data_IF_488917972132
#
_entry.id   IF_488917972132
#
_cell.length_a   1.000
_cell.length_b   1.000
_cell.length_c   1.000
_cell.angle_alpha   90.00
_cell.angle_beta   90.00
_cell.angle_gamma   90.00
#
_symmetry.space_group_name_H-M   'P 1'
#
loop_
_entity.id
_entity.type
_entity.pdbx_description
1 polymer ?
2 non-polymer ?
3 non-polymer ?
4 water ?
#
# COMPACT_ATOMS: atom_id res chain seq x y z
N UNK A 17 11.69 6.70 28.16
CA UNK A 17 10.47 6.54 27.32
C UNK A 17 10.79 6.59 25.81
N UNK A 18 11.27 5.45 25.26
CA UNK A 18 11.77 5.39 23.88
C UNK A 18 10.71 5.51 22.78
N UNK A 19 11.12 6.06 21.64
CA UNK A 19 10.26 6.22 20.46
C UNK A 19 10.85 5.53 19.23
N UNK A 20 10.03 5.39 18.19
CA UNK A 20 10.50 4.90 16.88
C UNK A 20 10.18 5.92 15.79
N UNK A 21 11.18 6.23 14.97
CA UNK A 21 11.03 7.14 13.85
C UNK A 21 10.71 6.34 12.57
N UNK A 22 9.65 6.74 11.87
CA UNK A 22 9.25 6.07 10.63
C UNK A 22 9.36 7.01 9.43
N UNK A 23 10.05 6.55 8.38
CA UNK A 23 10.33 7.37 7.20
C UNK A 23 9.83 6.69 5.94
N UNK A 24 9.14 7.46 5.11
CA UNK A 24 8.71 7.00 3.78
C UNK A 24 9.08 8.04 2.73
N UNK A 25 10.10 7.73 1.93
CA UNK A 25 10.59 8.65 0.90
C UNK A 25 10.00 8.37 -0.47
N UNK A 26 8.85 8.97 -0.75
CA UNK A 26 8.19 8.85 -2.04
C UNK A 26 8.93 9.58 -3.15
N UNK A 27 8.31 9.63 -4.33
CA UNK A 27 8.89 10.26 -5.50
C UNK A 27 9.12 11.76 -5.31
N UNK A 28 8.13 12.43 -4.73
CA UNK A 28 8.16 13.88 -4.56
C UNK A 28 7.94 14.33 -3.12
N UNK A 29 8.02 13.38 -2.18
CA UNK A 29 7.73 13.68 -0.78
C UNK A 29 8.51 12.82 0.22
N UNK A 30 8.57 13.30 1.46
CA UNK A 30 9.04 12.50 2.59
C UNK A 30 7.97 12.53 3.68
N UNK A 31 7.30 11.40 3.89
CA UNK A 31 6.30 11.28 4.95
C UNK A 31 6.92 10.62 6.17
N UNK A 32 6.79 11.27 7.33
CA UNK A 32 7.38 10.72 8.56
C UNK A 32 6.40 10.66 9.73
N UNK A 33 6.70 9.79 10.69
CA UNK A 33 5.92 9.67 11.92
C UNK A 33 6.80 9.29 13.12
N UNK A 34 6.35 9.66 14.31
CA UNK A 34 7.03 9.30 15.57
C UNK A 34 6.08 8.52 16.47
N UNK A 35 6.44 7.28 16.80
CA UNK A 35 5.58 6.42 17.60
C UNK A 35 6.22 6.06 18.93
N UNK A 36 5.40 5.93 19.97
CA UNK A 36 5.89 5.49 21.28
C UNK A 36 6.05 3.98 21.30
N UNK A 37 7.14 3.51 21.88
CA UNK A 37 7.41 2.07 22.01
C UNK A 37 6.38 1.41 22.92
N UNK A 38 6.07 2.07 24.03
CA UNK A 38 5.17 1.52 25.03
C UNK A 38 3.75 1.31 24.50
N UNK A 39 3.27 2.24 23.69
CA UNK A 39 1.87 2.27 23.31
C UNK A 39 1.61 2.10 21.81
N UNK A 40 2.65 2.33 21.00
CA UNK A 40 2.55 2.35 19.54
C UNK A 40 1.65 3.47 19.02
N UNK A 41 1.60 4.57 19.78
CA UNK A 41 0.77 5.71 19.46
C UNK A 41 1.60 6.80 18.80
N UNK A 42 0.98 7.51 17.85
CA UNK A 42 1.64 8.61 17.13
C UNK A 42 1.78 9.83 18.04
N UNK A 43 3.01 10.31 18.17
CA UNK A 43 3.33 11.47 19.00
C UNK A 43 3.72 12.68 18.15
N UNK A 44 3.87 12.45 16.85
CA UNK A 44 4.20 13.48 15.87
C UNK A 44 4.10 12.90 14.46
N UNK A 45 3.60 13.70 13.53
CA UNK A 45 3.53 13.31 12.13
C UNK A 45 3.84 14.53 11.26
N UNK A 46 4.32 14.29 10.05
CA UNK A 46 4.64 15.38 9.14
C UNK A 46 4.96 14.95 7.72
N UNK A 47 5.28 15.92 6.88
CA UNK A 47 5.55 15.69 5.46
C UNK A 47 6.43 16.80 4.87
N UNK A 48 7.46 16.40 4.14
CA UNK A 48 8.26 17.32 3.34
C UNK A 48 7.82 17.19 1.88
N UNK A 49 6.82 17.97 1.50
CA UNK A 49 6.14 17.83 0.20
C UNK A 49 6.71 18.75 -0.88
N UNK A 50 6.67 18.29 -2.12
CA UNK A 50 7.19 19.04 -3.28
C UNK A 50 8.70 19.07 -3.29
N UNK A 51 9.31 17.89 -3.29
CA UNK A 51 10.76 17.76 -3.19
C UNK A 51 11.48 18.08 -4.51
N UNK A 52 12.75 18.48 -4.39
CA UNK A 52 13.63 18.82 -5.53
C UNK A 52 13.21 20.05 -6.35
N UNK A 53 12.01 20.56 -6.09
CA UNK A 53 11.47 21.71 -6.82
C UNK A 53 12.08 23.03 -6.37
N UNK A 54 11.78 24.10 -7.09
CA UNK A 54 12.28 25.45 -6.80
C UNK A 54 11.97 25.89 -5.36
N UNK A 55 10.79 25.51 -4.86
CA UNK A 55 10.39 25.79 -3.49
C UNK A 55 9.85 24.53 -2.79
N UNK A 56 10.56 24.08 -1.75
CA UNK A 56 10.18 22.87 -1.02
C UNK A 56 9.84 23.16 0.44
N UNK A 57 8.63 22.79 0.84
CA UNK A 57 8.14 23.06 2.19
C UNK A 57 8.05 21.83 3.10
N UNK A 58 8.20 22.07 4.41
CA UNK A 58 8.06 21.07 5.45
C UNK A 58 6.83 21.43 6.28
N UNK A 59 6.00 20.43 6.62
CA UNK A 59 4.78 20.68 7.39
C UNK A 59 4.47 19.62 8.46
N UNK A 60 4.77 19.96 9.71
CA UNK A 60 4.48 19.09 10.84
C UNK A 60 3.06 19.36 11.33
N UNK A 61 2.27 18.29 11.44
CA UNK A 61 0.85 18.36 11.87
C UNK A 61 -0.04 19.25 11.00
N UNK A 62 0.58 19.94 10.04
CA UNK A 62 -0.08 20.97 9.27
C UNK A 62 -0.18 22.28 10.05
N UNK A 63 0.83 22.57 10.87
CA UNK A 63 0.86 23.80 11.67
C UNK A 63 1.93 24.80 11.23
N UNK A 64 3.12 24.29 10.90
CA UNK A 64 4.21 25.10 10.39
C UNK A 64 4.56 24.68 8.97
N UNK A 65 4.40 25.60 7.99
CA UNK A 65 4.76 25.30 6.60
C UNK A 65 6.14 25.84 6.21
N UNK A 66 7.15 25.48 7.00
CA UNK A 66 8.53 25.97 6.82
C UNK A 66 9.08 25.66 5.43
N UNK A 67 9.37 26.71 4.67
CA UNK A 67 9.96 26.57 3.34
C UNK A 67 11.46 26.31 3.40
N UNK A 68 11.99 25.67 2.36
CA UNK A 68 13.42 25.36 2.26
C UNK A 68 13.93 25.54 0.82
N UNK A 69 13.14 26.25 0.01
CA UNK A 69 13.45 26.53 -1.40
C UNK A 69 13.95 25.29 -2.16
N UNK A 70 15.14 25.38 -2.74
CA UNK A 70 15.76 24.25 -3.42
C UNK A 70 16.51 23.38 -2.42
N UNK A 71 15.83 22.36 -1.92
CA UNK A 71 16.41 21.44 -0.93
C UNK A 71 16.14 19.98 -1.31
N UNK A 72 17.09 19.11 -0.99
CA UNK A 72 17.02 17.70 -1.37
C UNK A 72 16.68 16.76 -0.21
N UNK A 73 16.81 15.46 -0.45
CA UNK A 73 16.42 14.42 0.52
C UNK A 73 17.20 14.47 1.83
N UNK A 74 18.47 14.83 1.77
CA UNK A 74 19.30 14.91 2.98
C UNK A 74 18.99 16.17 3.79
N UNK A 75 18.86 17.31 3.10
CA UNK A 75 18.63 18.61 3.73
C UNK A 75 17.28 18.69 4.43
N UNK A 76 16.30 17.96 3.90
CA UNK A 76 14.97 17.89 4.48
C UNK A 76 15.00 17.13 5.81
N UNK A 77 15.67 15.98 5.80
CA UNK A 77 15.80 15.14 7.00
C UNK A 77 16.52 15.88 8.13
N UNK A 78 17.50 16.72 7.77
CA UNK A 78 18.21 17.58 8.72
C UNK A 78 17.25 18.57 9.36
N UNK A 79 16.33 19.11 8.55
CA UNK A 79 15.32 20.04 9.03
C UNK A 79 14.31 19.34 9.94
N UNK A 80 13.91 18.14 9.55
CA UNK A 80 13.01 17.31 10.35
C UNK A 80 13.68 16.95 11.68
N UNK A 81 14.94 16.55 11.62
CA UNK A 81 15.72 16.15 12.80
C UNK A 81 15.82 17.27 13.84
N UNK A 82 15.98 18.51 13.36
CA UNK A 82 16.02 19.68 14.23
C UNK A 82 14.67 19.83 14.94
N UNK A 83 13.59 19.61 14.21
CA UNK A 83 12.23 19.72 14.75
C UNK A 83 11.88 18.59 15.72
N UNK A 84 12.83 17.69 15.95
CA UNK A 84 12.67 16.66 16.98
C UNK A 84 13.49 17.03 18.21
N UNK A 85 14.69 17.57 17.97
CA UNK A 85 15.54 18.06 19.07
C UNK A 85 14.95 19.33 19.66
N UNK A 86 14.26 20.10 18.82
CA UNK A 86 13.52 21.29 19.23
C UNK A 86 12.41 20.92 20.21
N UNK A 87 11.93 19.69 20.10
CA UNK A 87 10.86 19.18 20.95
C UNK A 87 11.38 18.07 21.87
N UNK A 88 12.69 18.14 22.15
CA UNK A 88 13.40 17.23 23.06
C UNK A 88 13.14 15.73 22.83
N UNK A 89 13.12 15.34 21.56
CA UNK A 89 12.80 13.96 21.18
C UNK A 89 14.00 13.17 20.63
N UNK A 90 15.04 13.89 20.24
CA UNK A 90 16.26 13.28 19.69
C UNK A 90 16.83 12.17 20.59
N UNK A 91 16.96 12.45 21.88
CA UNK A 91 17.56 11.52 22.82
C UNK A 91 16.72 10.25 23.10
N UNK A 92 15.52 10.18 22.52
CA UNK A 92 14.64 9.02 22.72
C UNK A 92 14.41 8.15 21.48
N UNK A 93 15.02 8.54 20.35
CA UNK A 93 14.86 7.79 19.09
C UNK A 93 15.63 6.47 19.15
N UNK A 94 14.96 5.45 19.67
CA UNK A 94 15.56 4.13 19.87
C UNK A 94 15.80 3.37 18.57
N UNK A 95 14.87 3.52 17.62
CA UNK A 95 14.89 2.75 16.37
C UNK A 95 14.39 3.61 15.20
N UNK A 96 14.87 3.31 14.00
CA UNK A 96 14.40 4.00 12.80
C UNK A 96 13.99 2.98 11.74
N UNK A 97 12.72 3.04 11.36
CA UNK A 97 12.18 2.16 10.32
C UNK A 97 12.12 2.87 8.98
N UNK A 98 12.48 2.14 7.93
CA UNK A 98 12.46 2.68 6.57
C UNK A 98 11.54 1.86 5.68
N UNK A 99 10.52 2.52 5.13
CA UNK A 99 9.68 1.89 4.14
C UNK A 99 10.46 1.74 2.84
N UNK A 100 10.59 0.50 2.38
CA UNK A 100 11.23 0.21 1.11
C UNK A 100 10.16 -0.31 0.16
N UNK A 101 10.16 0.22 -1.06
CA UNK A 101 9.15 -0.11 -2.05
C UNK A 101 9.31 -1.52 -2.63
N UNK A 102 10.50 -1.82 -3.15
CA UNK A 102 10.69 -3.05 -3.92
C UNK A 102 11.89 -3.87 -3.44
N UNK A 103 11.60 -4.99 -2.79
CA UNK A 103 12.65 -5.86 -2.24
C UNK A 103 13.06 -7.01 -3.15
N UNK A 104 12.33 -7.18 -4.25
CA UNK A 104 12.61 -8.25 -5.23
C UNK A 104 12.41 -9.63 -4.65
N UNK A 105 13.30 -10.54 -5.00
CA UNK A 105 13.28 -11.90 -4.44
C UNK A 105 14.28 -12.10 -3.29
N UNK A 106 14.96 -11.02 -2.91
CA UNK A 106 16.06 -11.09 -1.94
C UNK A 106 15.64 -10.87 -0.50
N UNK A 107 14.45 -10.32 -0.29
CA UNK A 107 13.97 -10.00 1.06
C UNK A 107 12.61 -10.61 1.36
N UNK A 108 12.57 -11.54 2.32
CA UNK A 108 11.35 -12.25 2.66
C UNK A 108 10.71 -11.72 3.95
N UNK A 109 11.52 -11.06 4.76
CA UNK A 109 11.07 -10.53 6.05
C UNK A 109 11.68 -9.14 6.27
N UNK A 110 11.45 -8.57 7.45
CA UNK A 110 12.06 -7.31 7.82
C UNK A 110 13.46 -7.54 8.40
N UNK A 111 14.36 -6.60 8.17
CA UNK A 111 15.77 -6.75 8.53
C UNK A 111 16.35 -5.52 9.21
N UNK A 112 17.46 -5.71 9.92
CA UNK A 112 18.26 -4.61 10.46
C UNK A 112 19.16 -4.13 9.33
N UNK A 113 19.16 -2.82 9.08
CA UNK A 113 19.94 -2.24 7.96
C UNK A 113 21.44 -2.34 8.21
N UNK A 114 22.13 -2.96 7.24
CA UNK A 114 23.59 -3.00 7.21
C UNK A 114 24.09 -2.78 5.78
N UNK A 115 25.41 -2.74 5.61
CA UNK A 115 26.02 -2.56 4.29
C UNK A 115 25.49 -3.59 3.28
N UNK A 116 25.37 -4.84 3.73
CA UNK A 116 24.83 -5.92 2.93
C UNK A 116 23.41 -5.60 2.47
N UNK A 117 22.63 -4.95 3.32
CA UNK A 117 21.25 -4.59 2.99
C UNK A 117 21.20 -3.50 1.92
N UNK A 118 21.92 -2.41 2.16
CA UNK A 118 22.03 -1.32 1.18
C UNK A 118 22.49 -1.88 -0.18
N UNK A 119 23.45 -2.79 -0.12
CA UNK A 119 23.99 -3.43 -1.32
C UNK A 119 22.94 -4.23 -2.06
N UNK A 120 22.17 -5.01 -1.31
CA UNK A 120 21.12 -5.83 -1.90
C UNK A 120 19.96 -5.00 -2.43
N UNK A 121 19.67 -3.89 -1.75
CA UNK A 121 18.65 -2.95 -2.21
C UNK A 121 19.06 -2.30 -3.52
N UNK A 122 20.34 -1.95 -3.64
CA UNK A 122 20.89 -1.43 -4.88
C UNK A 122 20.70 -2.41 -6.04
N UNK A 123 20.85 -3.70 -5.74
CA UNK A 123 20.75 -4.77 -6.73
C UNK A 123 19.36 -4.90 -7.34
N UNK A 124 18.33 -4.77 -6.50
CA UNK A 124 16.93 -4.96 -6.93
C UNK A 124 16.24 -3.67 -7.39
N UNK A 125 16.91 -2.53 -7.19
CA UNK A 125 16.38 -1.22 -7.57
C UNK A 125 15.93 -1.08 -9.04
N UNK A 126 16.59 -1.77 -9.99
CA UNK A 126 16.08 -1.85 -11.36
C UNK A 126 14.57 -2.08 -11.52
N UNK A 127 13.96 -2.81 -10.58
CA UNK A 127 12.55 -3.18 -10.65
C UNK A 127 11.59 -2.02 -10.39
N UNK A 128 12.06 -1.01 -9.64
CA UNK A 128 11.29 0.19 -9.37
C UNK A 128 12.21 1.41 -9.26
N UNK A 129 12.58 1.99 -10.42
CA UNK A 129 13.55 3.08 -10.49
C UNK A 129 13.16 4.33 -9.69
N UNK A 130 11.90 4.75 -9.81
CA UNK A 130 11.41 5.95 -9.13
C UNK A 130 11.49 5.82 -7.61
N UNK A 131 10.71 4.89 -7.06
CA UNK A 131 10.55 4.73 -5.61
C UNK A 131 11.82 4.29 -4.87
N UNK A 132 12.41 3.17 -5.31
CA UNK A 132 13.57 2.57 -4.63
C UNK A 132 14.76 3.51 -4.42
N UNK A 133 15.12 4.24 -5.47
CA UNK A 133 16.28 5.13 -5.44
C UNK A 133 16.08 6.31 -4.49
N UNK A 134 14.82 6.66 -4.22
CA UNK A 134 14.50 7.68 -3.24
C UNK A 134 14.60 7.13 -1.82
N UNK A 135 14.22 5.85 -1.65
CA UNK A 135 14.30 5.17 -0.35
C UNK A 135 15.73 5.05 0.14
N UNK A 136 16.65 4.77 -0.80
CA UNK A 136 18.08 4.68 -0.51
C UNK A 136 18.63 6.03 -0.06
N UNK A 137 18.14 7.10 -0.67
CA UNK A 137 18.52 8.47 -0.31
C UNK A 137 17.99 8.82 1.08
N UNK A 138 16.87 8.20 1.45
CA UNK A 138 16.30 8.32 2.79
C UNK A 138 17.07 7.52 3.83
N UNK A 139 17.58 6.35 3.43
CA UNK A 139 18.41 5.53 4.32
C UNK A 139 19.75 6.22 4.58
N UNK A 140 20.41 6.62 3.50
CA UNK A 140 21.74 7.23 3.56
C UNK A 140 21.74 8.49 4.44
N UNK A 141 20.71 9.32 4.29
CA UNK A 141 20.55 10.53 5.09
C UNK A 141 20.35 10.22 6.58
N UNK A 142 19.57 9.18 6.87
CA UNK A 142 19.31 8.74 8.24
C UNK A 142 20.55 8.07 8.84
N UNK A 143 21.25 7.29 8.01
CA UNK A 143 22.54 6.71 8.38
C UNK A 143 23.45 7.82 8.91
N UNK A 144 23.48 8.93 8.17
CA UNK A 144 24.27 10.10 8.50
C UNK A 144 23.88 10.75 9.85
N UNK A 145 22.64 11.24 9.92
CA UNK A 145 22.15 12.03 11.05
C UNK A 145 22.03 11.26 12.36
N UNK A 146 21.82 9.96 12.27
CA UNK A 146 21.70 9.09 13.44
C UNK A 146 22.73 7.97 13.35
N UNK A 147 23.72 7.98 14.25
CA UNK A 147 24.85 7.05 14.17
C UNK A 147 24.64 5.76 14.95
N UNK A 148 24.52 5.87 16.27
CA UNK A 148 24.33 4.72 17.15
C UNK A 148 22.94 4.10 17.06
N UNK A 149 22.02 4.79 16.39
CA UNK A 149 20.63 4.33 16.30
C UNK A 149 20.50 3.17 15.31
N UNK A 150 20.00 2.04 15.82
CA UNK A 150 19.77 0.87 14.98
C UNK A 150 18.60 1.12 14.02
N UNK A 151 18.82 0.75 12.76
CA UNK A 151 17.84 0.99 11.71
C UNK A 151 17.32 -0.29 11.06
N UNK A 152 16.09 -0.22 10.57
CA UNK A 152 15.35 -1.39 10.08
C UNK A 152 14.76 -1.08 8.70
N UNK A 153 14.88 -2.03 7.78
CA UNK A 153 14.30 -1.88 6.44
C UNK A 153 13.09 -2.79 6.26
N UNK A 154 11.95 -2.17 5.96
CA UNK A 154 10.67 -2.87 5.85
C UNK A 154 10.15 -2.80 4.41
N UNK A 155 9.89 -3.96 3.83
CA UNK A 155 9.61 -4.06 2.39
C UNK A 155 8.12 -4.23 2.06
N UNK A 156 7.68 -3.43 1.10
CA UNK A 156 6.29 -3.41 0.65
C UNK A 156 5.92 -4.66 -0.17
N UNK A 157 6.95 -5.46 -0.48
CA UNK A 157 6.82 -6.64 -1.34
C UNK A 157 7.11 -7.97 -0.62
N UNK A 158 7.74 -7.90 0.55
CA UNK A 158 8.25 -9.09 1.24
C UNK A 158 7.18 -10.10 1.61
N UNK A 159 6.02 -9.61 2.04
CA UNK A 159 4.90 -10.46 2.47
C UNK A 159 4.45 -11.40 1.36
N UNK A 160 4.77 -11.02 0.12
CA UNK A 160 4.27 -11.73 -1.05
C UNK A 160 5.19 -12.84 -1.58
N UNK A 161 6.40 -12.93 -1.05
CA UNK A 161 7.37 -13.91 -1.53
C UNK A 161 6.99 -15.36 -1.16
N UNK A 162 5.86 -15.50 -0.50
CA UNK A 162 5.31 -16.81 -0.14
C UNK A 162 4.50 -17.40 -1.30
N UNK A 163 4.41 -16.67 -2.41
CA UNK A 163 3.67 -17.12 -3.59
C UNK A 163 4.36 -18.24 -4.37
N UNK A 164 3.56 -19.21 -4.83
CA UNK A 164 4.03 -20.26 -5.73
C UNK A 164 4.26 -19.71 -7.13
N UNK A 165 5.20 -20.30 -7.89
CA UNK A 165 5.47 -19.92 -9.27
C UNK A 165 4.21 -19.84 -10.13
N UNK A 166 3.36 -20.86 -10.05
CA UNK A 166 2.11 -20.88 -10.83
C UNK A 166 1.28 -19.63 -10.60
N UNK A 167 1.56 -18.93 -9.51
CA UNK A 167 0.80 -17.74 -9.13
C UNK A 167 1.57 -16.43 -9.38
N UNK A 168 2.90 -16.51 -9.49
CA UNK A 168 3.70 -15.30 -9.73
C UNK A 168 4.29 -15.19 -11.15
N UNK A 169 4.36 -16.30 -11.86
CA UNK A 169 4.87 -16.30 -13.23
C UNK A 169 3.89 -15.65 -14.20
N UNK A 170 4.43 -15.01 -15.23
CA UNK A 170 3.63 -14.49 -16.33
C UNK A 170 3.69 -15.45 -17.53
N UNK A 171 2.72 -15.31 -18.44
CA UNK A 171 2.61 -16.18 -19.60
C UNK A 171 3.63 -15.91 -20.68
N UNK A 172 4.70 -15.21 -20.32
CA UNK A 172 5.76 -14.84 -21.25
C UNK A 172 6.82 -15.94 -21.35
N UNK A 173 7.78 -15.80 -22.28
CA UNK A 173 8.92 -16.73 -22.35
C UNK A 173 9.76 -16.78 -21.07
N UNK A 174 10.22 -17.97 -20.72
CA UNK A 174 10.99 -18.23 -19.50
C UNK A 174 12.20 -17.32 -19.33
N UNK A 175 12.94 -17.10 -20.41
CA UNK A 175 14.12 -16.24 -20.41
C UNK A 175 13.90 -15.01 -19.53
N UNK A 176 12.80 -14.31 -19.77
CA UNK A 176 12.46 -13.08 -19.03
C UNK A 176 12.44 -13.25 -17.51
N UNK A 177 11.92 -14.39 -17.02
CA UNK A 177 11.92 -14.66 -15.58
C UNK A 177 13.32 -14.98 -15.03
N UNK A 178 13.95 -16.02 -15.58
CA UNK A 178 15.24 -16.49 -15.07
C UNK A 178 16.37 -15.48 -15.26
N UNK A 179 16.48 -14.92 -16.46
CA UNK A 179 17.54 -13.95 -16.76
C UNK A 179 17.17 -12.52 -16.34
N UNK A 180 16.07 -11.99 -16.86
CA UNK A 180 15.69 -10.58 -16.65
C UNK A 180 14.93 -10.28 -15.34
N UNK A 181 14.41 -11.32 -14.69
CA UNK A 181 13.70 -11.15 -13.41
C UNK A 181 12.25 -10.69 -13.49
N UNK A 182 11.60 -10.95 -14.62
CA UNK A 182 10.21 -10.57 -14.84
C UNK A 182 9.27 -11.56 -14.14
N UNK A 183 8.48 -11.05 -13.19
CA UNK A 183 7.51 -11.83 -12.42
C UNK A 183 6.63 -10.91 -11.59
N UNK A 184 5.49 -11.43 -11.14
CA UNK A 184 4.61 -10.71 -10.23
C UNK A 184 5.25 -10.59 -8.85
N UNK A 185 5.16 -9.40 -8.28
CA UNK A 185 5.67 -9.16 -6.94
C UNK A 185 4.55 -8.76 -5.97
N UNK A 186 3.66 -7.88 -6.43
CA UNK A 186 2.53 -7.43 -5.61
C UNK A 186 2.95 -6.42 -4.57
N UNK A 187 2.05 -5.49 -4.25
CA UNK A 187 2.39 -4.39 -3.35
C UNK A 187 1.36 -4.22 -2.24
N UNK A 188 1.61 -3.25 -1.36
CA UNK A 188 0.80 -3.03 -0.15
C UNK A 188 0.96 -4.20 0.84
N UNK A 189 2.12 -4.86 0.79
CA UNK A 189 2.40 -6.04 1.60
C UNK A 189 2.26 -5.81 3.09
N UNK A 190 2.74 -4.67 3.56
CA UNK A 190 2.69 -4.32 4.98
C UNK A 190 1.25 -4.09 5.43
N UNK A 191 0.46 -3.44 4.57
CA UNK A 191 -0.96 -3.23 4.81
C UNK A 191 -1.71 -4.56 4.86
N UNK A 192 -1.49 -5.40 3.84
CA UNK A 192 -2.13 -6.72 3.77
C UNK A 192 -1.70 -7.61 4.95
N UNK A 193 -0.44 -7.48 5.34
CA UNK A 193 0.12 -8.19 6.48
C UNK A 193 -0.57 -7.77 7.78
N UNK A 194 -0.46 -6.50 8.13
CA UNK A 194 -1.05 -5.95 9.35
C UNK A 194 -2.53 -6.28 9.46
N UNK A 195 -3.28 -5.90 8.43
CA UNK A 195 -4.73 -6.08 8.39
C UNK A 195 -5.14 -7.52 8.70
N UNK A 196 -4.43 -8.47 8.07
CA UNK A 196 -4.70 -9.90 8.27
C UNK A 196 -4.41 -10.34 9.72
N UNK A 197 -3.31 -9.87 10.30
CA UNK A 197 -2.97 -10.19 11.68
C UNK A 197 -4.11 -9.78 12.60
N UNK A 198 -4.53 -8.52 12.49
CA UNK A 198 -5.66 -7.99 13.24
C UNK A 198 -6.94 -8.79 12.99
N UNK A 199 -7.14 -9.21 11.74
CA UNK A 199 -8.35 -9.93 11.33
C UNK A 199 -8.52 -11.27 12.04
N UNK A 200 -7.42 -11.89 12.44
CA UNK A 200 -7.47 -13.15 13.19
C UNK A 200 -8.10 -12.94 14.56
N UNK A 201 -7.71 -11.85 15.23
CA UNK A 201 -8.29 -11.51 16.54
C UNK A 201 -9.77 -11.16 16.44
N UNK A 202 -10.11 -10.17 15.62
CA UNK A 202 -11.47 -9.67 15.48
C UNK A 202 -12.48 -10.75 15.07
N UNK A 203 -12.04 -11.69 14.24
CA UNK A 203 -12.92 -12.72 13.68
C UNK A 203 -12.80 -14.04 14.43
N UNK A 204 -11.97 -14.07 15.47
CA UNK A 204 -11.70 -15.28 16.26
C UNK A 204 -11.38 -16.45 15.35
N UNK A 205 -10.26 -16.34 14.63
CA UNK A 205 -9.81 -17.36 13.71
C UNK A 205 -8.54 -18.03 14.17
N UNK A 206 -8.15 -19.09 13.46
CA UNK A 206 -6.89 -19.76 13.70
C UNK A 206 -6.00 -19.51 12.49
N UNK A 207 -4.92 -18.75 12.70
CA UNK A 207 -3.98 -18.38 11.64
C UNK A 207 -3.55 -19.58 10.78
N UNK A 208 -3.28 -20.71 11.43
CA UNK A 208 -2.82 -21.91 10.74
C UNK A 208 -3.95 -22.70 10.03
N UNK A 209 -5.20 -22.27 10.23
CA UNK A 209 -6.35 -22.89 9.54
C UNK A 209 -7.33 -21.83 9.04
N UNK A 210 -6.81 -20.82 8.34
CA UNK A 210 -7.61 -19.66 7.94
C UNK A 210 -7.57 -19.40 6.44
N UNK A 211 -8.60 -18.70 5.96
CA UNK A 211 -8.67 -18.24 4.58
C UNK A 211 -9.31 -16.87 4.50
N UNK A 212 -8.48 -15.86 4.24
CA UNK A 212 -8.94 -14.47 4.18
C UNK A 212 -8.76 -13.89 2.79
N UNK A 213 -9.60 -12.91 2.46
CA UNK A 213 -9.38 -12.05 1.31
C UNK A 213 -9.28 -10.62 1.81
N UNK A 214 -8.20 -9.94 1.45
CA UNK A 214 -7.96 -8.57 1.92
C UNK A 214 -7.96 -7.57 0.75
N UNK A 215 -8.93 -6.66 0.78
CA UNK A 215 -9.09 -5.65 -0.25
C UNK A 215 -8.57 -4.29 0.23
N UNK A 216 -7.30 -4.01 -0.09
CA UNK A 216 -6.74 -2.69 0.14
C UNK A 216 -7.15 -1.74 -0.98
N UNK A 217 -7.98 -0.76 -0.63
CA UNK A 217 -8.55 0.17 -1.61
C UNK A 217 -8.30 1.60 -1.19
N UNK A 218 -7.61 2.34 -2.05
CA UNK A 218 -7.34 3.76 -1.81
C UNK A 218 -6.73 4.43 -3.03
N UNK A 219 -5.72 5.26 -2.78
CA UNK A 219 -4.90 5.86 -3.85
C UNK A 219 -4.58 4.84 -4.92
N UNK A 220 -3.77 3.85 -4.55
CA UNK A 220 -3.54 2.65 -5.34
C UNK A 220 -4.24 1.53 -4.61
N UNK A 221 -4.55 0.45 -5.33
CA UNK A 221 -5.37 -0.61 -4.76
C UNK A 221 -4.91 -1.98 -5.21
N UNK A 222 -5.13 -2.97 -4.33
CA UNK A 222 -4.81 -4.36 -4.61
C UNK A 222 -5.63 -5.30 -3.72
N UNK A 223 -5.77 -6.54 -4.17
CA UNK A 223 -6.38 -7.60 -3.38
C UNK A 223 -5.27 -8.57 -2.99
N UNK A 224 -5.48 -9.32 -1.92
CA UNK A 224 -4.54 -10.35 -1.48
C UNK A 224 -5.25 -11.53 -0.81
N UNK A 225 -4.99 -12.73 -1.30
CA UNK A 225 -5.46 -13.95 -0.65
C UNK A 225 -4.48 -14.38 0.42
N UNK A 226 -4.97 -14.53 1.65
CA UNK A 226 -4.13 -14.97 2.75
C UNK A 226 -4.60 -16.34 3.25
N UNK A 227 -3.87 -17.38 2.85
CA UNK A 227 -4.19 -18.75 3.23
C UNK A 227 -3.29 -19.21 4.37
N UNK A 228 -3.90 -19.71 5.44
CA UNK A 228 -3.20 -20.22 6.62
C UNK A 228 -2.02 -19.35 7.10
N UNK A 229 -2.19 -18.03 6.96
CA UNK A 229 -1.18 -17.07 7.43
C UNK A 229 -0.43 -16.33 6.33
N UNK A 230 -0.13 -17.02 5.23
CA UNK A 230 0.73 -16.49 4.16
C UNK A 230 -0.03 -15.97 2.93
N UNK A 231 0.62 -15.05 2.21
CA UNK A 231 0.12 -14.53 0.95
C UNK A 231 0.29 -15.58 -0.15
N UNK A 232 -0.81 -15.91 -0.82
CA UNK A 232 -0.81 -16.93 -1.89
C UNK A 232 -1.31 -16.40 -3.24
N UNK A 233 -1.75 -15.14 -3.27
CA UNK A 233 -2.15 -14.47 -4.51
C UNK A 233 -2.41 -13.01 -4.21
N UNK A 234 -1.97 -12.14 -5.13
CA UNK A 234 -2.20 -10.70 -5.02
C UNK A 234 -2.37 -10.09 -6.42
N UNK A 235 -3.17 -9.04 -6.51
CA UNK A 235 -3.63 -8.49 -7.80
C UNK A 235 -2.57 -7.68 -8.54
N UNK A 236 -1.85 -6.83 -7.83
CA UNK A 236 -0.77 -6.04 -8.44
C UNK A 236 0.35 -6.95 -8.93
N UNK A 237 1.01 -6.55 -10.01
CA UNK A 237 1.97 -7.42 -10.68
C UNK A 237 3.43 -7.18 -10.37
N UNK A 238 4.23 -7.04 -11.43
CA UNK A 238 5.62 -6.66 -11.31
C UNK A 238 5.67 -5.20 -10.90
N UNK A 239 4.87 -4.39 -11.59
CA UNK A 239 4.69 -2.99 -11.25
C UNK A 239 3.39 -2.86 -10.45
N UNK A 240 3.10 -1.66 -9.93
CA UNK A 240 1.81 -1.47 -9.28
C UNK A 240 0.67 -1.17 -10.26
N UNK A 241 0.81 -1.58 -11.51
CA UNK A 241 -0.17 -1.29 -12.56
C UNK A 241 -1.17 -2.42 -12.86
N UNK A 242 -0.93 -3.60 -12.30
CA UNK A 242 -1.84 -4.71 -12.56
C UNK A 242 -2.94 -4.82 -11.51
N UNK A 243 -3.99 -5.56 -11.84
CA UNK A 243 -5.10 -5.80 -10.94
C UNK A 243 -6.23 -4.80 -11.11
N UNK A 244 -6.79 -4.37 -9.99
CA UNK A 244 -7.95 -3.48 -9.96
C UNK A 244 -7.69 -2.20 -10.72
N UNK A 245 -8.75 -1.61 -11.25
CA UNK A 245 -8.69 -0.26 -11.78
C UNK A 245 -8.61 0.67 -10.57
N UNK A 246 -7.70 1.63 -10.62
CA UNK A 246 -7.42 2.50 -9.48
C UNK A 246 -7.75 3.96 -9.80
N UNK A 247 -7.25 4.90 -8.99
CA UNK A 247 -7.51 6.32 -9.18
C UNK A 247 -7.05 6.81 -10.54
N UNK A 248 -5.72 6.94 -10.71
CA UNK A 248 -5.14 7.36 -11.98
C UNK A 248 -4.65 6.17 -12.82
N UNK A 249 -4.57 5.00 -12.18
CA UNK A 249 -4.07 3.80 -12.84
C UNK A 249 -5.20 3.01 -13.48
N UNK A 250 -4.93 2.51 -14.69
CA UNK A 250 -5.91 1.79 -15.50
C UNK A 250 -6.35 0.46 -14.92
N UNK A 251 -5.42 -0.28 -14.33
CA UNK A 251 -5.67 -1.65 -13.90
C UNK A 251 -5.40 -2.61 -15.03
N UNK A 252 -5.98 -3.81 -14.96
CA UNK A 252 -5.85 -4.82 -16.01
C UNK A 252 -6.24 -4.23 -17.36
N UNK A 253 -5.39 -4.41 -18.36
CA UNK A 253 -5.67 -3.93 -19.71
C UNK A 253 -5.11 -4.85 -20.80
N UNK A 254 -5.95 -5.14 -21.78
CA UNK A 254 -5.60 -5.93 -22.96
C UNK A 254 -4.36 -5.35 -23.64
N UNK A 255 -3.28 -6.13 -23.71
CA UNK A 255 -2.05 -5.71 -24.38
C UNK A 255 -2.26 -5.57 -25.89
N UNK A 256 -3.11 -6.44 -26.45
CA UNK A 256 -3.49 -6.36 -27.85
C UNK A 256 -4.18 -5.05 -28.18
N UNK A 257 -4.85 -4.47 -27.17
CA UNK A 257 -5.51 -3.18 -27.32
C UNK A 257 -4.52 -2.01 -27.19
N UNK A 258 -3.54 -2.16 -26.30
CA UNK A 258 -2.50 -1.15 -26.11
C UNK A 258 -1.60 -1.05 -27.34
N UNK A 259 -1.30 -2.20 -27.92
CA UNK A 259 -0.51 -2.26 -29.16
C UNK A 259 -1.30 -1.72 -30.35
N UNK A 260 -2.62 -1.90 -30.30
CA UNK A 260 -3.54 -1.39 -31.31
C UNK A 260 -3.64 0.14 -31.23
N UNK A 261 -3.80 0.65 -30.01
CA UNK A 261 -3.82 2.09 -29.76
C UNK A 261 -2.51 2.75 -30.23
N UNK A 262 -1.39 2.07 -30.00
CA UNK A 262 -0.09 2.52 -30.48
C UNK A 262 -0.08 2.72 -31.99
N UNK A 263 -0.78 1.82 -32.69
CA UNK A 263 -0.85 1.87 -34.15
C UNK A 263 -1.80 2.96 -34.65
N UNK A 264 -2.75 3.34 -33.81
CA UNK A 264 -3.74 4.34 -34.17
C UNK A 264 -3.27 5.77 -33.91
N UNK A 265 -3.12 6.12 -32.64
CA UNK A 265 -2.73 7.49 -32.25
C UNK A 265 -1.24 7.78 -32.45
N UNK A 266 -0.48 6.77 -32.84
CA UNK A 266 0.95 6.91 -33.09
C UNK A 266 1.78 7.15 -31.83
N UNK A 267 1.14 6.98 -30.67
CA UNK A 267 1.79 7.19 -29.38
C UNK A 267 2.82 6.11 -29.09
N UNK A 268 3.82 6.45 -28.28
CA UNK A 268 4.90 5.52 -27.92
C UNK A 268 4.57 4.71 -26.67
N UNK A 269 5.43 3.76 -26.35
CA UNK A 269 5.30 2.93 -25.15
C UNK A 269 5.46 3.80 -23.89
N UNK A 270 6.34 4.78 -23.97
CA UNK A 270 6.57 5.72 -22.88
C UNK A 270 5.38 6.65 -22.74
N UNK A 271 4.77 7.01 -23.87
CA UNK A 271 3.57 7.85 -23.89
C UNK A 271 2.43 7.16 -23.15
N UNK A 272 2.21 5.90 -23.51
CA UNK A 272 1.12 5.10 -22.93
C UNK A 272 1.38 4.74 -21.48
N UNK A 273 2.65 4.60 -21.11
CA UNK A 273 3.03 4.33 -19.71
C UNK A 273 2.52 5.46 -18.80
N UNK A 274 2.53 6.68 -19.33
CA UNK A 274 2.06 7.85 -18.61
C UNK A 274 0.54 7.91 -18.55
N UNK A 275 -0.11 7.66 -19.69
CA UNK A 275 -1.58 7.64 -19.79
C UNK A 275 -2.15 6.60 -18.83
N UNK A 276 -1.59 5.40 -18.88
CA UNK A 276 -2.03 4.26 -18.07
C UNK A 276 -1.81 4.54 -16.57
N UNK A 277 -0.66 5.11 -16.23
CA UNK A 277 -0.30 5.36 -14.84
C UNK A 277 -0.91 6.63 -14.23
N UNK A 278 -1.07 7.67 -15.05
CA UNK A 278 -1.45 8.99 -14.54
C UNK A 278 -2.75 9.59 -15.07
N UNK A 279 -3.17 9.18 -16.27
CA UNK A 279 -4.35 9.75 -16.91
C UNK A 279 -5.55 8.81 -16.96
N UNK A 280 -5.33 7.56 -16.55
CA UNK A 280 -6.36 6.53 -16.65
C UNK A 280 -7.17 6.39 -15.36
N UNK A 281 -7.80 5.23 -15.20
CA UNK A 281 -8.51 4.88 -13.96
C UNK A 281 -9.82 5.61 -13.77
N UNK A 282 -10.11 5.91 -12.50
CA UNK A 282 -11.32 6.63 -12.13
C UNK A 282 -11.39 7.98 -12.84
N UNK A 283 -10.27 8.69 -12.83
CA UNK A 283 -10.11 9.95 -13.55
C UNK A 283 -10.39 9.75 -15.03
N UNK A 284 -9.77 8.73 -15.62
CA UNK A 284 -9.87 8.43 -17.05
C UNK A 284 -11.27 8.30 -17.59
N UNK A 285 -12.11 7.53 -16.88
CA UNK A 285 -13.50 7.30 -17.30
C UNK A 285 -14.36 8.55 -17.06
N UNK A 286 -14.33 9.05 -15.83
CA UNK A 286 -15.18 10.17 -15.42
C UNK A 286 -14.87 11.47 -16.15
N UNK A 287 -13.58 11.71 -16.40
CA UNK A 287 -13.11 12.99 -16.93
C UNK A 287 -13.46 14.10 -15.95
N UNK A 288 -13.20 13.85 -14.68
CA UNK A 288 -13.68 14.70 -13.60
C UNK A 288 -12.72 14.72 -12.41
N UNK A 289 -12.58 13.57 -11.75
CA UNK A 289 -11.78 13.46 -10.53
C UNK A 289 -11.17 12.08 -10.35
N UNK A 290 -10.01 12.04 -9.70
CA UNK A 290 -9.39 10.79 -9.30
C UNK A 290 -9.71 10.51 -7.83
N UNK A 291 -10.83 11.05 -7.38
CA UNK A 291 -11.21 11.03 -5.97
C UNK A 291 -12.68 10.67 -5.82
N UNK A 292 -12.96 9.75 -4.89
CA UNK A 292 -14.32 9.24 -4.69
C UNK A 292 -15.32 10.23 -4.12
N UNK A 293 -14.95 10.94 -3.05
CA UNK A 293 -15.84 11.91 -2.42
C UNK A 293 -16.57 12.79 -3.43
N UNK A 294 -15.87 13.16 -4.51
CA UNK A 294 -16.43 13.97 -5.59
C UNK A 294 -17.33 13.12 -6.49
N UNK A 295 -16.80 11.99 -6.95
CA UNK A 295 -17.50 11.12 -7.89
C UNK A 295 -18.76 10.52 -7.30
N UNK A 296 -18.71 10.22 -6.00
CA UNK A 296 -19.87 9.71 -5.25
C UNK A 296 -20.98 10.74 -5.23
N UNK A 297 -20.60 12.02 -5.14
CA UNK A 297 -21.54 13.13 -5.20
C UNK A 297 -22.04 13.34 -6.63
N UNK A 298 -21.11 13.34 -7.58
CA UNK A 298 -21.44 13.52 -9.00
C UNK A 298 -22.56 12.58 -9.48
N UNK A 299 -22.47 11.32 -9.08
CA UNK A 299 -23.50 10.32 -9.38
C UNK A 299 -24.87 10.82 -8.92
N UNK A 300 -24.96 11.15 -7.63
CA UNK A 300 -26.20 11.60 -7.01
C UNK A 300 -26.74 12.88 -7.66
N UNK A 301 -25.85 13.63 -8.31
CA UNK A 301 -26.24 14.84 -9.04
C UNK A 301 -26.62 14.56 -10.49
N UNK A 302 -26.52 13.30 -10.91
CA UNK A 302 -27.00 12.87 -12.22
C UNK A 302 -25.94 12.68 -13.30
N UNK A 303 -24.67 12.76 -12.91
CA UNK A 303 -23.56 12.53 -13.82
C UNK A 303 -23.43 11.03 -14.13
N UNK A 304 -23.49 10.68 -15.41
CA UNK A 304 -23.43 9.26 -15.82
C UNK A 304 -22.00 8.74 -15.88
N UNK A 305 -21.11 9.46 -16.55
CA UNK A 305 -19.71 9.04 -16.69
C UNK A 305 -19.05 8.73 -15.35
N UNK A 306 -19.44 9.45 -14.30
CA UNK A 306 -18.95 9.19 -12.96
C UNK A 306 -19.60 7.94 -12.37
N UNK A 307 -20.88 7.75 -12.65
CA UNK A 307 -21.62 6.56 -12.23
C UNK A 307 -20.99 5.30 -12.81
N UNK A 308 -20.63 5.36 -14.08
CA UNK A 308 -19.95 4.25 -14.77
C UNK A 308 -18.58 4.00 -14.17
N UNK A 309 -17.82 5.07 -13.94
CA UNK A 309 -16.48 4.98 -13.36
C UNK A 309 -16.46 4.20 -12.05
N UNK A 310 -17.56 4.29 -11.31
CA UNK A 310 -17.71 3.65 -10.00
C UNK A 310 -18.25 2.22 -10.13
N UNK A 311 -19.21 2.03 -11.04
CA UNK A 311 -19.77 0.71 -11.36
C UNK A 311 -18.67 -0.18 -11.93
N UNK A 312 -17.82 0.42 -12.76
CA UNK A 312 -16.66 -0.24 -13.36
C UNK A 312 -15.60 -0.54 -12.30
N UNK A 313 -15.37 0.42 -11.40
CA UNK A 313 -14.49 0.23 -10.25
C UNK A 313 -14.98 -0.96 -9.41
N UNK A 314 -16.21 -0.86 -8.92
CA UNK A 314 -16.85 -1.90 -8.10
C UNK A 314 -16.71 -3.27 -8.76
N UNK A 315 -17.02 -3.32 -10.06
CA UNK A 315 -17.07 -4.58 -10.79
C UNK A 315 -15.73 -5.29 -10.82
N UNK A 316 -14.67 -4.54 -11.12
CA UNK A 316 -13.31 -5.09 -11.17
C UNK A 316 -12.76 -5.52 -9.81
N UNK A 317 -13.28 -4.93 -8.73
CA UNK A 317 -12.90 -5.37 -7.38
C UNK A 317 -13.55 -6.71 -7.03
N UNK A 318 -14.83 -6.86 -7.41
CA UNK A 318 -15.56 -8.10 -7.17
C UNK A 318 -15.01 -9.26 -8.00
N UNK A 319 -14.59 -8.98 -9.22
CA UNK A 319 -14.00 -9.97 -10.11
C UNK A 319 -12.73 -10.55 -9.48
N UNK A 320 -11.87 -9.65 -8.99
CA UNK A 320 -10.63 -10.07 -8.36
C UNK A 320 -10.80 -10.68 -6.98
N UNK A 321 -11.69 -10.13 -6.16
CA UNK A 321 -11.95 -10.72 -4.84
C UNK A 321 -12.35 -12.20 -4.99
N UNK A 322 -13.42 -12.43 -5.76
CA UNK A 322 -13.91 -13.78 -6.04
C UNK A 322 -12.86 -14.65 -6.72
N UNK A 323 -12.07 -14.06 -7.60
CA UNK A 323 -11.00 -14.76 -8.30
C UNK A 323 -9.86 -15.17 -7.39
N UNK A 324 -9.49 -14.28 -6.47
CA UNK A 324 -8.43 -14.56 -5.50
C UNK A 324 -8.84 -15.62 -4.48
N UNK A 325 -10.15 -15.78 -4.29
CA UNK A 325 -10.68 -16.76 -3.34
C UNK A 325 -10.35 -18.19 -3.75
N UNK A 326 -10.06 -18.37 -5.04
CA UNK A 326 -9.73 -19.67 -5.61
C UNK A 326 -8.37 -20.17 -5.14
N UNK A 327 -7.58 -19.27 -4.54
CA UNK A 327 -6.30 -19.63 -3.95
C UNK A 327 -6.44 -20.08 -2.48
N UNK A 328 -7.67 -20.06 -1.96
CA UNK A 328 -7.97 -20.54 -0.61
C UNK A 328 -8.71 -21.87 -0.65
N UNK A 329 -8.47 -22.71 0.35
CA UNK A 329 -9.17 -23.97 0.53
C UNK A 329 -10.58 -23.75 1.10
N UNK A 330 -10.74 -22.65 1.84
CA UNK A 330 -12.03 -22.23 2.41
C UNK A 330 -12.02 -20.73 2.68
N UNK A 331 -13.14 -20.07 2.42
CA UNK A 331 -13.27 -18.62 2.65
C UNK A 331 -13.91 -18.31 4.01
N UNK A 332 -13.18 -17.56 4.84
CA UNK A 332 -13.67 -17.20 6.16
C UNK A 332 -14.07 -15.75 6.26
N UNK A 333 -13.23 -14.86 5.72
CA UNK A 333 -13.50 -13.42 5.79
C UNK A 333 -13.15 -12.61 4.56
N UNK A 334 -13.70 -11.41 4.48
CA UNK A 334 -13.34 -10.42 3.49
C UNK A 334 -13.11 -9.10 4.22
N UNK A 335 -11.96 -8.48 3.98
CA UNK A 335 -11.53 -7.32 4.75
C UNK A 335 -11.29 -6.10 3.85
N UNK A 336 -11.87 -4.96 4.25
CA UNK A 336 -11.67 -3.70 3.54
C UNK A 336 -10.73 -2.79 4.32
N UNK A 337 -9.85 -2.12 3.60
CA UNK A 337 -8.89 -1.22 4.21
C UNK A 337 -8.42 -0.18 3.19
N UNK A 338 -7.66 0.81 3.68
CA UNK A 338 -7.22 1.93 2.85
C UNK A 338 -8.23 3.05 2.90
N UNK A 339 -7.85 4.21 2.37
CA UNK A 339 -8.71 5.39 2.32
C UNK A 339 -10.14 5.11 1.88
N UNK A 340 -10.27 4.43 0.74
CA UNK A 340 -11.58 4.10 0.17
C UNK A 340 -12.28 2.99 0.96
N UNK A 341 -11.59 1.89 1.19
CA UNK A 341 -12.17 0.72 1.85
C UNK A 341 -12.72 0.96 3.23
N UNK A 342 -12.00 1.74 4.04
CA UNK A 342 -12.39 2.04 5.42
C UNK A 342 -13.55 3.02 5.51
N UNK A 343 -13.56 3.99 4.60
CA UNK A 343 -14.43 5.15 4.70
C UNK A 343 -15.68 5.13 3.84
N UNK A 344 -15.64 4.40 2.73
CA UNK A 344 -16.73 4.41 1.74
C UNK A 344 -17.84 3.40 2.00
N UNK A 345 -18.98 3.90 2.47
CA UNK A 345 -20.18 3.06 2.71
C UNK A 345 -20.69 2.39 1.42
N UNK A 346 -20.83 3.17 0.35
CA UNK A 346 -21.44 2.72 -0.90
C UNK A 346 -20.65 1.63 -1.62
N UNK A 347 -19.36 1.89 -1.86
CA UNK A 347 -18.50 0.96 -2.58
C UNK A 347 -18.42 -0.37 -1.87
N UNK A 348 -18.41 -0.33 -0.53
CA UNK A 348 -18.43 -1.55 0.26
C UNK A 348 -19.65 -2.41 -0.06
N UNK A 349 -20.83 -1.79 -0.01
CA UNK A 349 -22.09 -2.48 -0.28
C UNK A 349 -22.23 -2.91 -1.74
N UNK A 350 -21.83 -2.02 -2.66
CA UNK A 350 -21.87 -2.33 -4.08
C UNK A 350 -20.99 -3.54 -4.41
N UNK A 351 -19.84 -3.63 -3.76
CA UNK A 351 -18.93 -4.76 -3.94
C UNK A 351 -19.52 -6.07 -3.36
N UNK A 352 -20.20 -5.99 -2.23
CA UNK A 352 -20.94 -7.14 -1.69
C UNK A 352 -22.14 -7.52 -2.58
N UNK A 353 -22.90 -6.51 -3.02
CA UNK A 353 -24.01 -6.71 -3.95
C UNK A 353 -23.60 -7.60 -5.10
N UNK A 354 -22.37 -7.37 -5.56
CA UNK A 354 -21.79 -8.04 -6.71
C UNK A 354 -21.34 -9.45 -6.37
N UNK A 355 -20.94 -9.66 -5.11
CA UNK A 355 -20.46 -10.95 -4.67
C UNK A 355 -21.52 -11.72 -3.89
N UNK A 356 -22.74 -11.73 -4.41
CA UNK A 356 -23.83 -12.50 -3.82
C UNK A 356 -23.68 -13.98 -4.08
N UNK A 357 -22.89 -14.32 -5.11
CA UNK A 357 -22.65 -15.71 -5.51
C UNK A 357 -22.01 -16.53 -4.38
N UNK A 358 -21.20 -15.86 -3.57
CA UNK A 358 -20.54 -16.47 -2.41
C UNK A 358 -21.43 -16.46 -1.17
N UNK A 359 -22.69 -16.07 -1.33
CA UNK A 359 -23.65 -16.02 -0.23
C UNK A 359 -23.28 -14.99 0.81
N UNK A 360 -23.06 -13.76 0.37
CA UNK A 360 -22.73 -12.65 1.27
C UNK A 360 -23.97 -11.82 1.58
N UNK A 361 -24.24 -11.65 2.87
CA UNK A 361 -25.31 -10.76 3.34
C UNK A 361 -24.71 -9.70 4.26
N UNK A 362 -24.93 -8.43 3.91
CA UNK A 362 -24.33 -7.31 4.61
C UNK A 362 -25.30 -6.65 5.58
N UNK A 363 -24.84 -6.36 6.79
CA UNK A 363 -25.63 -5.65 7.78
C UNK A 363 -25.50 -4.13 7.62
N UNK A 364 -26.50 -3.52 6.99
CA UNK A 364 -26.41 -2.12 6.56
C UNK A 364 -26.30 -1.12 7.73
N UNK A 365 -26.86 -1.47 8.89
CA UNK A 365 -26.66 -0.65 10.08
C UNK A 365 -25.20 -0.63 10.50
N UNK A 366 -24.55 -1.78 10.41
CA UNK A 366 -23.12 -1.90 10.70
C UNK A 366 -22.25 -1.23 9.65
N UNK A 367 -22.68 -1.29 8.39
CA UNK A 367 -21.95 -0.68 7.28
C UNK A 367 -22.10 0.84 7.26
N UNK A 368 -23.17 1.34 7.87
CA UNK A 368 -23.46 2.77 7.95
C UNK A 368 -22.39 3.55 8.69
N UNK A 369 -21.95 2.99 9.82
CA UNK A 369 -21.01 3.64 10.75
C UNK A 369 -19.70 4.08 10.08
N UNK A 370 -19.17 5.25 10.49
CA UNK A 370 -17.94 5.82 9.93
C UNK A 370 -16.67 5.13 10.42
N UNK A 371 -15.51 5.72 10.12
CA UNK A 371 -14.22 5.12 10.48
C UNK A 371 -13.83 5.25 11.94
N UNK A 372 -14.58 6.07 12.68
CA UNK A 372 -14.37 6.26 14.11
C UNK A 372 -14.63 4.96 14.89
N UNK A 373 -15.48 4.10 14.33
CA UNK A 373 -15.79 2.80 14.93
C UNK A 373 -14.70 1.78 14.68
N UNK A 374 -13.65 2.19 13.96
CA UNK A 374 -12.43 1.40 13.76
C UNK A 374 -12.64 0.02 13.19
N UNK A 375 -12.22 -0.98 13.96
CA UNK A 375 -12.32 -2.39 13.56
C UNK A 375 -13.72 -2.91 13.88
N UNK A 376 -14.39 -3.41 12.85
CA UNK A 376 -15.83 -3.66 12.91
C UNK A 376 -16.32 -4.67 11.87
N UNK A 377 -17.14 -5.61 12.31
CA UNK A 377 -17.85 -6.55 11.44
C UNK A 377 -19.02 -5.82 10.77
N UNK A 378 -19.17 -6.01 9.46
CA UNK A 378 -20.24 -5.34 8.71
C UNK A 378 -21.21 -6.32 8.00
N UNK A 379 -21.04 -7.61 8.24
CA UNK A 379 -21.94 -8.63 7.71
C UNK A 379 -22.89 -9.19 8.77
N UNK A 380 -23.97 -9.82 8.31
CA UNK A 380 -25.00 -10.36 9.19
C UNK A 380 -24.82 -11.85 9.47
N UNK A 381 -25.78 -12.45 10.17
CA UNK A 381 -25.76 -13.89 10.49
C UNK A 381 -25.96 -14.86 9.31
N UNK A 382 -26.95 -14.59 8.42
CA UNK A 382 -27.20 -15.51 7.30
C UNK A 382 -26.01 -15.67 6.35
N UNK A 383 -25.20 -14.62 6.26
CA UNK A 383 -24.02 -14.59 5.39
C UNK A 383 -23.04 -15.74 5.62
N UNK A 384 -22.77 -16.49 4.56
CA UNK A 384 -21.80 -17.59 4.55
C UNK A 384 -20.41 -17.15 5.03
N UNK A 385 -20.05 -15.91 4.73
CA UNK A 385 -18.72 -15.37 4.99
C UNK A 385 -18.83 -14.07 5.79
N UNK A 386 -17.93 -13.89 6.75
CA UNK A 386 -17.90 -12.69 7.57
C UNK A 386 -17.19 -11.55 6.83
N UNK A 387 -17.88 -10.40 6.74
CA UNK A 387 -17.26 -9.18 6.23
C UNK A 387 -16.81 -8.30 7.38
N UNK A 388 -15.73 -7.56 7.18
CA UNK A 388 -15.18 -6.68 8.21
C UNK A 388 -14.36 -5.54 7.62
N UNK A 389 -14.24 -4.45 8.40
CA UNK A 389 -13.37 -3.33 8.03
C UNK A 389 -12.32 -3.17 9.12
N UNK A 390 -11.07 -3.09 8.70
CA UNK A 390 -9.94 -2.94 9.61
C UNK A 390 -9.01 -1.85 9.09
N UNK A 391 -8.92 -0.73 9.81
CA UNK A 391 -8.05 0.38 9.40
C UNK A 391 -6.59 -0.02 9.40
N UNK A 392 -5.98 0.01 8.21
CA UNK A 392 -4.55 -0.28 8.06
C UNK A 392 -3.69 0.67 8.86
N UNK A 393 -2.58 0.15 9.40
CA UNK A 393 -1.58 1.00 10.05
C UNK A 393 -0.18 0.59 9.63
N UNK A 394 0.20 1.01 8.42
CA UNK A 394 1.50 0.69 7.85
C UNK A 394 2.64 1.10 8.81
N UNK A 395 2.41 2.17 9.54
CA UNK A 395 3.38 2.71 10.49
C UNK A 395 3.55 1.84 11.74
N UNK A 396 2.44 1.43 12.33
CA UNK A 396 2.43 0.57 13.52
C UNK A 396 3.18 -0.74 13.27
N UNK A 397 2.91 -1.35 12.12
CA UNK A 397 3.55 -2.61 11.72
C UNK A 397 5.06 -2.44 11.53
N UNK A 398 5.47 -1.31 10.93
CA UNK A 398 6.88 -0.98 10.77
C UNK A 398 7.56 -0.88 12.13
N UNK A 399 6.89 -0.21 13.08
CA UNK A 399 7.38 -0.07 14.43
C UNK A 399 7.54 -1.44 15.10
N UNK A 400 6.45 -2.22 15.13
CA UNK A 400 6.45 -3.55 15.76
C UNK A 400 7.61 -4.41 15.30
N UNK A 401 7.87 -4.40 13.98
CA UNK A 401 8.99 -5.14 13.40
C UNK A 401 10.32 -4.68 13.98
N UNK A 402 10.50 -3.36 14.07
CA UNK A 402 11.71 -2.76 14.61
C UNK A 402 11.87 -3.03 16.11
N UNK A 403 10.77 -2.93 16.85
CA UNK A 403 10.77 -3.21 18.29
C UNK A 403 11.18 -4.66 18.53
N UNK A 404 10.69 -5.56 17.70
CA UNK A 404 11.12 -6.95 17.71
C UNK A 404 12.60 -7.08 17.35
N UNK A 405 13.01 -6.38 16.28
CA UNK A 405 14.40 -6.40 15.80
C UNK A 405 15.34 -5.63 16.72
N UNK A 406 14.77 -4.91 17.69
CA UNK A 406 15.54 -4.22 18.72
C UNK A 406 16.16 -5.18 19.72
N UNK A 407 15.48 -6.29 19.98
CA UNK A 407 15.97 -7.33 20.89
C UNK A 407 17.12 -8.15 20.30
N UNK A 408 17.27 -8.09 18.98
CA UNK A 408 18.31 -8.83 18.26
C UNK A 408 19.70 -8.30 18.60
N UNK A 409 20.67 -9.22 18.70
CA UNK A 409 22.06 -8.85 18.90
C UNK A 409 22.86 -9.14 17.63
N UNK A 410 23.21 -8.08 16.91
CA UNK A 410 23.80 -8.17 15.56
C UNK A 410 25.14 -8.92 15.51
X LIG B 1 15.82 -12.42 -24.58
X LIG B 1 15.52 -13.81 -24.35
X LIG B 1 15.86 -11.69 -23.24
X LIG B 1 17.21 -11.61 -22.79
X LIG C 1 -26.67 -18.40 -2.44
X LIG C 1 -26.22 -17.08 -2.75
X LIG C 1 -25.54 -19.40 -2.69
X LIG C 1 -25.11 -19.98 -1.45
X LIG D 1 20.17 -11.50 2.18
X LIG D 1 18.90 -10.88 1.95
X LIG D 1 20.66 -11.16 3.59
X LIG D 1 21.25 -12.33 4.16
X LIG E 1 -5.59 6.78 0.84
X LIG E 1 -4.42 7.54 0.28
X LIG E 1 -5.97 7.32 2.21
X LIG E 1 -5.28 5.20 0.90
X LIG E 1 -6.86 6.88 -0.16
X LIG E 1 -7.42 8.14 -0.49
X LIG E 1 -8.77 7.92 -1.15
X LIG E 1 -9.75 7.63 -0.15
X LIG E 1 -9.22 9.16 -1.91
X LIG E 1 -9.26 8.87 -3.31
X LIG E 1 -10.62 9.48 -1.38
X LIG E 1 -11.59 9.54 -2.44
X LIG E 1 -10.97 8.34 -0.42
X LIG E 1 -11.55 8.90 0.83
X LIG E 1 -10.88 9.48 1.84
X LIG E 1 -11.72 9.87 2.83
X LIG E 1 -12.97 9.52 2.45
X LIG E 1 -14.34 9.65 3.03
X LIG E 1 -14.53 10.18 4.15
X LIG E 1 -15.37 9.17 2.31
X LIG E 1 -15.20 8.58 1.10
X LIG E 1 -16.29 8.12 0.44
X LIG E 1 -13.99 8.44 0.52
X LIG E 1 -12.86 8.88 1.13
#
# INVERSE_FOLDING_TARGET
MRGSHHHHHHGMASNEFPVVLVINCGSSSIKFSVLDVATCDVLMAGIADGMNTENAFLSINGDKPINLAHSNYEDALKAIAFELEKRDLTDSVALIGHRIAHGGELFTQSVIITDEIIDNIRRVSPLAPLHNYANLSGIDAARHLFPAVRQVAVFDTSFHQTLAPEAYLYGLPWEYFSSLGVRRYGFHGTSHRYVSRRAYELLDLDEKDSGLIVAHLGNGASICAVRNGQSVDTSMGMTPLEGLMMGTRSGDVDFGAMAWIAKETGQTLSDLERVVNKESGLLGISGLSSDLRVLEKAWHEGHERARLAIKTFVHRIARHIAGHAASLHRLDGIIFTGGIGENSVLIRQLVIEHLGVLGLTLDVEMNKQPNSHGERIISANPSQVICAVIPTNEEKMIALDAIHLGNVKAPVEFA
EDO C1 O1 C2 O2
EDO C1 O1 C2 O2
EDO C1 O1 C2 O2
5GP P O1P O2P O3P O5' C5' C4' O4' C3' O3' C2' O2' C1' N9 C8 N7 C5 C6 O6 N1 C2 N2 N3 C4
#
